data_IF_094310772710
#
_entry.id   IF_094310772710
#
_cell.length_a   1.000
_cell.length_b   1.000
_cell.length_c   1.000
_cell.angle_alpha   90.00
_cell.angle_beta   90.00
_cell.angle_gamma   90.00
#
_symmetry.space_group_name_H-M   'P 1'
#
loop_
_entity.id
_entity.type
_entity.pdbx_description
1 polymer ?
#
# COMPACT_ATOMS: atom_id res chain seq x y z
N UNK A 1 52.90 -18.73 21.09
CA UNK A 1 51.98 -18.12 21.85
C UNK A 1 51.08 -17.08 20.58
N UNK A 2 49.95 -18.22 19.56
CA UNK A 2 49.61 -17.35 18.04
C UNK A 2 48.68 -16.42 18.66
N UNK A 3 48.25 -15.22 18.60
CA UNK A 3 47.28 -14.34 18.92
C UNK A 3 46.19 -14.35 17.68
N UNK A 4 45.02 -15.11 17.69
CA UNK A 4 44.00 -15.32 17.19
C UNK A 4 43.37 -13.74 16.62
N UNK A 5 43.41 -13.50 15.52
CA UNK A 5 42.72 -12.25 15.13
C UNK A 5 41.14 -12.30 15.29
N UNK A 6 40.51 -11.55 16.14
CA UNK A 6 39.08 -11.21 16.83
C UNK A 6 38.50 -11.68 15.26
N UNK A 7 37.43 -12.28 15.36
CA UNK A 7 36.51 -12.56 13.96
C UNK A 7 35.53 -11.58 13.84
N UNK A 8 35.70 -10.15 12.91
CA UNK A 8 34.87 -9.16 12.77
C UNK A 8 33.28 -10.20 12.58
N UNK A 9 32.28 -9.58 13.46
CA UNK A 9 31.03 -10.07 13.47
C UNK A 9 30.59 -9.94 12.24
N UNK A 10 30.35 -11.20 11.33
CA UNK A 10 29.13 -10.89 10.32
C UNK A 10 28.10 -9.60 10.18
N UNK A 11 27.39 -8.67 9.52
CA UNK A 11 26.43 -8.27 9.89
C UNK A 11 25.53 -8.96 10.03
N UNK A 12 24.42 -8.61 11.33
CA UNK A 12 23.36 -9.83 11.17
C UNK A 12 22.83 -9.07 10.11
N UNK A 13 22.13 -10.09 9.23
CA UNK A 13 20.75 -9.91 8.30
C UNK A 13 19.53 -10.08 8.65
N UNK A 14 19.21 -9.20 9.30
CA UNK A 14 17.92 -8.88 10.36
C UNK A 14 16.75 -9.28 8.97
N UNK A 15 16.39 -10.34 9.39
CA UNK A 15 15.15 -11.48 8.71
C UNK A 15 14.18 -10.08 8.68
N UNK A 16 14.23 -9.56 7.03
CA UNK A 16 12.72 -8.93 6.49
C UNK A 16 11.57 -9.67 6.77
N UNK A 17 10.44 -9.75 7.55
CA UNK A 17 9.46 -10.30 7.18
C UNK A 17 8.47 -9.34 6.43
N UNK A 18 7.76 -9.80 5.99
CA UNK A 18 6.85 -9.19 4.94
C UNK A 18 5.27 -9.68 5.43
N UNK A 19 4.61 -8.80 5.79
CA UNK A 19 2.72 -9.08 6.08
C UNK A 19 1.79 -8.82 4.68
N UNK A 20 0.97 -9.53 3.98
CA UNK A 20 0.51 -9.53 3.06
C UNK A 20 -1.07 -9.01 3.82
N UNK A 21 -1.12 -7.82 3.12
CA UNK A 21 -1.83 -6.46 3.04
C UNK A 21 -3.30 -6.66 1.87
N UNK A 22 -4.42 -6.04 2.45
CA UNK A 22 -5.36 -5.94 1.72
C UNK A 22 -5.66 -3.99 1.93
N UNK A 23 -6.58 -3.17 0.64
CA UNK A 23 -6.82 -1.88 1.34
C UNK A 23 -8.07 -2.33 1.75
N UNK A 24 -8.25 -2.18 2.80
CA UNK A 24 -9.29 -1.77 4.01
C UNK A 24 -10.26 -0.55 3.42
N UNK A 25 -10.02 0.29 3.37
CA UNK A 25 -10.96 1.89 3.46
C UNK A 25 -9.97 2.75 2.86
N UNK A 26 -10.26 3.86 2.19
CA UNK A 26 -9.75 5.00 1.96
C UNK A 26 -10.98 6.41 2.43
N UNK A 27 -10.47 6.83 3.04
CA UNK A 27 -11.00 8.07 3.63
C UNK A 27 -10.52 9.74 3.38
N UNK A 28 -10.52 10.34 3.32
CA UNK A 28 -10.23 12.27 3.99
C UNK A 28 -10.12 12.04 5.01
N UNK A 29 -9.04 12.52 5.26
CA UNK A 29 -8.52 12.94 6.88
C UNK A 29 -8.78 14.24 7.24
N UNK A 30 -10.11 14.80 8.20
CA UNK A 30 -10.74 15.53 8.54
C UNK A 30 -9.79 16.72 8.30
N UNK A 31 -8.34 16.71 9.26
CA UNK A 31 -7.42 17.93 10.01
C UNK A 31 -6.58 18.71 8.33
N UNK A 32 -6.62 17.24 7.62
CA UNK A 32 -5.68 17.82 6.74
C UNK A 32 -6.64 18.20 4.76
N UNK A 33 -7.65 17.48 5.00
CA UNK A 33 -8.27 17.08 3.79
C UNK A 33 -7.75 16.27 3.04
N UNK A 34 -6.87 15.61 3.02
CA UNK A 34 -6.22 14.93 2.26
C UNK A 34 -6.33 13.03 2.50
N UNK A 35 -6.49 12.75 0.94
CA UNK A 35 -6.95 11.35 0.88
C UNK A 35 -6.09 10.06 1.68
N UNK A 36 -6.18 9.22 2.79
CA UNK A 36 -5.41 8.18 3.96
C UNK A 36 -6.03 7.15 3.14
N UNK A 37 -5.23 6.13 2.60
CA UNK A 37 -5.51 4.45 2.45
C UNK A 37 -5.36 3.75 3.54
N UNK A 38 -6.03 3.03 3.71
CA UNK A 38 -5.94 2.18 5.05
C UNK A 38 -5.71 0.91 4.75
N UNK A 39 -4.11 0.33 4.83
CA UNK A 39 -3.73 -1.10 4.30
C UNK A 39 -3.69 -2.15 5.36
N UNK A 40 -4.77 -3.06 5.98
CA UNK A 40 -4.62 -3.65 6.79
C UNK A 40 -4.03 -5.32 6.45
N UNK A 41 -3.62 -6.06 7.57
CA UNK A 41 -3.56 -7.12 7.57
C UNK A 41 -4.45 -8.60 6.74
N UNK A 42 -3.96 -9.39 6.37
CA UNK A 42 -5.00 -10.67 6.46
C UNK A 42 -5.40 -11.07 7.85
N UNK A 43 -4.84 -11.34 8.60
CA UNK A 43 -5.43 -11.80 10.17
C UNK A 43 -6.20 -10.49 11.12
N UNK A 44 -6.10 -9.03 10.51
CA UNK A 44 -7.01 -8.03 10.86
C UNK A 44 -6.27 -7.60 12.08
N UNK A 45 -5.13 -7.69 12.77
CA UNK A 45 -3.90 -7.19 13.45
C UNK A 45 -3.29 -6.31 13.59
N UNK A 46 -2.87 -5.56 12.17
CA UNK A 46 -2.00 -4.57 11.76
C UNK A 46 -2.79 -3.45 10.36
N UNK A 47 -2.74 -2.58 10.76
CA UNK A 47 -3.16 -1.37 9.81
C UNK A 47 -2.29 -0.52 9.98
N UNK A 48 -1.96 -0.25 8.35
CA UNK A 48 -1.19 0.96 7.96
C UNK A 48 -1.95 1.77 7.09
N UNK A 49 -1.67 3.26 7.94
CA UNK A 49 -2.55 4.59 6.79
C UNK A 49 -1.30 5.21 6.29
N UNK A 50 -1.54 5.48 5.12
CA UNK A 50 -1.31 5.84 3.75
C UNK A 50 -1.44 7.21 3.48
N UNK A 51 -0.85 8.57 3.45
CA UNK A 51 -1.68 9.82 2.53
C UNK A 51 -0.97 9.74 1.62
N UNK A 52 -1.95 9.95 0.24
CA UNK A 52 -2.06 9.99 -0.97
C UNK A 52 -2.69 11.29 -1.86
N UNK A 53 -2.28 11.25 -2.95
CA UNK A 53 -3.10 12.59 -3.38
C UNK A 53 -4.50 11.63 -3.70
N UNK A 54 -4.94 13.29 -4.22
CA UNK A 54 -6.74 12.75 -4.52
C UNK A 54 -6.55 12.42 -5.88
N UNK A 55 -6.06 11.97 -6.76
CA UNK A 55 -5.98 11.59 -8.06
C UNK A 55 -5.45 10.39 -7.98
N UNK A 56 -4.45 9.75 -7.07
CA UNK A 56 -4.11 8.56 -6.76
C UNK A 56 -5.40 7.49 -6.03
N UNK A 57 -5.79 8.56 -4.97
CA UNK A 57 -6.89 8.31 -4.19
C UNK A 57 -8.27 7.72 -5.33
N UNK A 58 -8.52 8.68 -6.25
CA UNK A 58 -9.40 8.32 -7.14
C UNK A 58 -9.49 6.90 -8.05
N UNK A 59 -7.91 6.53 -8.50
CA UNK A 59 -7.19 6.23 -9.44
C UNK A 59 -7.30 4.29 -8.79
N UNK A 60 -7.32 4.52 -6.84
CA UNK A 60 -7.67 3.49 -6.89
C UNK A 60 -9.34 2.81 -6.49
N UNK A 61 -9.78 4.06 -5.92
CA UNK A 61 -11.13 3.60 -5.85
C UNK A 61 -12.11 2.73 -7.35
N UNK A 62 -11.99 3.87 -8.15
CA UNK A 62 -12.30 3.20 -9.19
C UNK A 62 -11.72 1.86 -9.88
N UNK A 63 -10.90 1.56 -9.29
CA UNK A 63 -10.35 0.11 -9.58
C UNK A 63 -11.15 -1.22 -8.65
N UNK A 64 -11.01 -0.55 -7.04
CA UNK A 64 -11.44 -1.32 -6.57
C UNK A 64 -13.22 -1.79 -6.64
N UNK A 65 -14.04 -0.31 -6.85
CA UNK A 65 -15.45 -0.55 -7.13
C UNK A 65 -15.48 -1.13 -8.81
N UNK A 66 -14.59 -1.73 -9.92
CA UNK A 66 -14.45 -2.24 -10.85
C UNK A 66 -15.33 -2.05 -11.76
N UNK A 67 -15.55 -0.17 -11.70
CA UNK A 67 -15.88 0.82 -12.73
C UNK A 67 -15.12 0.46 -14.12
N UNK A 68 -15.81 0.06 -15.13
CA UNK A 68 -14.81 0.43 -16.39
C UNK A 68 -15.54 1.67 -16.66
N UNK A 69 -14.52 2.32 -17.46
CA UNK A 69 -14.31 3.43 -18.32
C UNK A 69 -14.22 3.30 -19.68
N UNK A 70 -15.09 4.48 -20.28
CA UNK A 70 -15.25 4.30 -22.08
C UNK A 70 -13.26 4.35 -22.39
N UNK A 71 -12.61 4.77 -22.06
CA UNK A 71 -10.99 4.79 -22.00
C UNK A 71 -10.22 4.72 -21.20
N UNK A 72 -9.21 3.72 -21.22
CA UNK A 72 -8.37 3.40 -20.36
C UNK A 72 -7.97 4.71 -19.12
N UNK A 73 -7.61 4.47 -18.00
CA UNK A 73 -6.70 5.21 -17.47
C UNK A 73 -5.33 4.93 -17.35
N UNK A 74 -4.48 5.95 -16.60
CA UNK A 74 -3.25 5.44 -16.41
C UNK A 74 -2.64 4.15 -16.05
N UNK A 75 -3.46 3.77 -14.89
CA UNK A 75 -2.83 2.28 -14.59
C UNK A 75 -3.52 1.06 -14.67
N UNK A 76 -4.80 1.63 -16.39
CA UNK A 76 -5.39 1.00 -16.93
C UNK A 76 -4.19 0.24 -18.20
N UNK A 77 -3.40 1.41 -18.55
CA UNK A 77 -2.88 1.64 -19.90
C UNK A 77 -1.42 0.70 -19.33
N UNK A 78 -0.75 0.46 -17.84
CA UNK A 78 0.30 -0.05 -17.13
C UNK A 78 -0.07 -1.34 -16.90
N UNK A 79 -1.28 -1.40 -16.83
CA UNK A 79 -1.95 -3.07 -16.76
C UNK A 79 -1.88 -3.95 -17.98
N UNK A 80 -2.29 -3.00 -19.08
CA UNK A 80 -1.77 -3.84 -20.03
C UNK A 80 -0.66 -3.86 -20.80
N UNK A 81 0.41 -2.61 -20.89
CA UNK A 81 1.67 -3.13 -21.04
C UNK A 81 2.14 -3.96 -20.17
N UNK A 82 2.01 -3.74 -18.83
CA UNK A 82 2.48 -5.41 -18.03
C UNK A 82 1.49 -6.66 -18.73
N UNK A 83 0.64 -7.28 -19.53
CA UNK A 83 0.15 -7.78 -19.89
C UNK A 83 0.53 -8.19 -21.14
N UNK A 84 0.86 -7.14 -22.33
CA UNK A 84 1.60 -7.22 -23.57
C UNK A 84 2.55 -7.32 -23.56
N UNK A 85 3.73 -7.34 -22.46
CA UNK A 85 5.00 -7.71 -22.56
C UNK A 85 5.58 -9.00 -21.90
N UNK A 86 4.59 -9.70 -21.70
CA UNK A 86 4.40 -11.04 -21.16
C UNK A 86 4.93 -11.45 -20.03
N UNK A 87 5.40 -10.31 -18.79
CA UNK A 87 6.06 -10.65 -17.78
C UNK A 87 5.05 -10.28 -16.48
N UNK A 88 4.54 -11.08 -15.66
CA UNK A 88 3.39 -10.70 -15.27
C UNK A 88 3.83 -10.20 -13.68
N UNK A 89 3.42 -9.17 -13.28
CA UNK A 89 3.46 -8.46 -12.01
C UNK A 89 3.49 -9.45 -10.79
N UNK A 90 4.06 -9.76 -9.82
CA UNK A 90 4.10 -11.14 -9.53
C UNK A 90 3.29 -10.73 -7.46
N UNK A 91 3.84 -9.36 -7.38
CA UNK A 91 3.52 -8.77 -6.28
C UNK A 91 3.69 -6.95 -6.21
N UNK A 92 2.89 -6.54 -5.53
CA UNK A 92 3.99 -4.83 -4.80
C UNK A 92 4.17 -5.00 -3.47
N UNK A 93 5.30 -4.08 -3.68
CA UNK A 93 5.96 -4.08 -2.03
C UNK A 93 6.02 -2.71 -1.68
N UNK A 94 5.72 -2.42 -0.13
CA UNK A 94 6.12 -0.77 0.35
C UNK A 94 6.88 -1.63 1.66
N UNK A 95 8.69 -0.87 1.48
CA UNK A 95 9.83 -1.41 1.83
C UNK A 95 10.31 -0.95 3.23
N UNK A 96 10.03 0.65 2.58
CA UNK A 96 10.77 1.59 3.55
C UNK A 96 9.82 3.10 4.21
N UNK A 97 10.33 3.51 4.84
CA UNK A 97 9.82 4.38 5.30
C UNK A 97 11.08 5.71 5.52
N UNK A 98 11.26 6.80 4.80
CA UNK A 98 12.44 8.00 4.91
C UNK A 98 11.30 9.27 5.22
N UNK A 99 11.89 10.26 6.26
CA UNK A 99 11.06 11.23 6.44
C UNK A 99 9.85 11.34 6.17
N UNK A 100 9.23 11.20 6.77
CA UNK A 100 7.30 10.24 6.46
C UNK A 100 7.01 9.77 5.02
N UNK A 101 8.28 9.56 4.24
CA UNK A 101 7.99 9.27 2.71
C UNK A 101 7.98 7.78 2.55
N UNK A 102 7.00 7.34 2.55
CA UNK A 102 6.18 5.82 2.00
C UNK A 102 7.31 5.27 0.51
N UNK A 103 7.94 4.49 0.52
CA UNK A 103 8.20 4.06 -0.91
C UNK A 103 8.40 2.25 -1.29
N UNK A 104 8.18 2.08 -2.62
CA UNK A 104 7.18 1.00 -2.68
C UNK A 104 7.98 0.19 -4.22
N UNK A 105 7.63 -0.98 -4.57
CA UNK A 105 8.44 -1.58 -5.38
C UNK A 105 7.20 -2.56 -6.36
N UNK A 106 7.29 -2.50 -7.57
CA UNK A 106 6.84 -3.50 -8.32
C UNK A 106 7.38 -4.43 -8.25
N UNK A 107 6.96 -5.76 -8.02
CA UNK A 107 8.27 -6.89 -8.28
C UNK A 107 7.37 -7.89 -9.54
N UNK A 108 8.78 -7.64 -10.55
CA UNK A 108 8.15 -8.93 -11.23
C UNK A 108 9.10 -10.35 -12.07
N UNK A 109 8.61 -11.14 -11.93
CA UNK A 109 9.40 -12.49 -11.99
C UNK A 109 9.27 -12.94 -13.65
N UNK A 110 10.96 -13.52 -13.89
CA UNK A 110 11.09 -13.54 -15.06
C UNK A 110 11.82 -14.75 -15.14
N UNK A 111 11.39 -16.21 -15.55
CA UNK A 111 12.08 -17.69 -15.30
C UNK A 111 12.46 -17.58 -13.88
N UNK A 112 14.18 -17.69 -13.46
CA UNK A 112 14.78 -17.19 -11.71
C UNK A 112 15.18 -16.16 -11.75
N UNK A 113 14.75 -14.72 -12.18
CA UNK A 113 15.21 -13.61 -11.79
C UNK A 113 13.84 -12.92 -11.12
N UNK A 114 13.89 -12.21 -10.09
CA UNK A 114 13.60 -11.39 -9.85
C UNK A 114 13.89 -9.79 -10.01
N UNK A 115 12.73 -8.75 -10.52
CA UNK A 115 12.97 -7.46 -10.80
C UNK A 115 12.02 -6.55 -9.92
N UNK A 116 12.96 -5.41 -9.49
CA UNK A 116 12.16 -4.48 -8.78
C UNK A 116 12.23 -3.23 -9.60
N UNK A 117 10.95 -2.90 -9.84
CA UNK A 117 10.97 -1.26 -10.17
C UNK A 117 10.11 -0.28 -9.30
N UNK A 118 11.22 0.37 -8.91
CA UNK A 118 10.73 1.59 -7.97
C UNK A 118 9.70 2.61 -7.93
N UNK A 119 8.99 2.74 -7.35
CA UNK A 119 7.44 3.50 -7.25
C UNK A 119 7.14 3.87 -5.89
N UNK A 120 6.08 4.84 -6.11
CA UNK A 120 5.05 5.42 -4.94
C UNK A 120 4.01 4.34 -4.16
N UNK A 121 3.99 4.24 -3.07
CA UNK A 121 2.80 3.10 -2.52
C UNK A 121 1.62 3.28 -3.42
N UNK A 122 1.30 4.59 -3.83
CA UNK A 122 -0.17 4.70 -4.45
C UNK A 122 -0.52 3.89 -5.69
N UNK A 123 0.91 4.47 -6.56
CA UNK A 123 1.06 4.00 -8.02
C UNK A 123 1.08 2.05 -7.87
N UNK A 124 2.13 1.64 -7.00
CA UNK A 124 1.68 0.14 -6.75
C UNK A 124 0.88 -0.63 -6.39
N UNK A 125 -0.21 0.03 -5.24
CA UNK A 125 -1.61 0.01 -4.61
C UNK A 125 -2.49 0.10 -5.97
N UNK A 126 -2.42 0.72 -6.87
CA UNK A 126 -3.07 1.04 -8.00
C UNK A 126 -3.08 -0.27 -9.12
N UNK A 127 -1.64 -0.21 -9.72
CA UNK A 127 -1.48 -1.54 -10.09
C UNK A 127 -2.05 -3.00 -9.43
N UNK A 128 -1.95 -3.37 -8.60
CA UNK A 128 -1.66 -4.20 -7.57
C UNK A 128 -3.47 -4.58 -7.74
N UNK A 129 -4.20 -3.58 -7.44
CA UNK A 129 -5.86 -3.97 -7.28
C UNK A 129 -6.32 -4.25 -8.99
N UNK A 130 -5.92 -3.69 -9.79
CA UNK A 130 -6.09 -4.24 -11.32
C UNK A 130 -5.66 -5.04 -11.80
N UNK A 131 -4.37 -5.55 -11.21
CA UNK A 131 -3.92 -6.93 -12.16
C UNK A 131 -4.19 -8.18 -11.18
N UNK A 132 -4.54 -7.63 -9.96
CA UNK A 132 -5.13 -8.63 -8.99
C UNK A 132 -4.17 -9.13 -8.20
N UNK A 133 -2.67 -8.97 -7.97
CA UNK A 133 -1.71 -9.24 -6.93
C UNK A 133 -1.84 -8.91 -5.79
N UNK A 134 -1.18 -9.98 -5.03
CA UNK A 134 -0.71 -9.26 -3.34
C UNK A 134 -0.59 -7.99 -2.84
N UNK A 135 -0.17 -7.85 -2.41
CA UNK A 135 0.32 -6.23 -1.47
C UNK A 135 1.65 -6.69 -0.40
N UNK A 136 2.53 -6.75 -0.73
CA UNK A 136 3.34 -6.88 0.75
C UNK A 136 3.57 -5.50 1.13
N UNK A 137 3.37 -5.09 3.00
CA UNK A 137 4.29 -4.70 3.40
C UNK A 137 5.30 -5.03 4.72
N UNK A 138 6.64 -4.72 4.63
CA UNK A 138 7.75 -4.72 5.48
C UNK A 138 7.24 -5.07 7.06
N UNK A 139 6.96 -5.91 8.02
CA UNK A 139 6.43 -5.94 8.49
C UNK A 139 6.56 -4.97 9.81
N UNK A 140 7.81 -4.24 9.79
CA UNK A 140 8.17 -3.23 11.21
C UNK A 140 7.69 -2.08 10.89
N UNK A 141 6.97 -1.50 8.85
CA UNK A 141 6.27 -0.86 8.98
C UNK A 141 4.89 -0.47 9.26
N UNK A 142 4.50 -1.94 9.63
CA UNK A 142 3.11 -2.07 10.03
C UNK A 142 3.17 -2.39 11.82
N UNK A 143 4.20 -2.60 12.23
CA UNK A 143 4.23 -2.57 13.57
C UNK A 143 4.71 -1.02 14.76
N UNK A 144 4.98 0.06 13.80
CA UNK A 144 5.07 1.45 13.57
C UNK A 144 4.10 2.69 13.67
N UNK A 145 2.78 1.56 13.12
CA UNK A 145 1.97 2.61 12.54
C UNK A 145 0.41 2.15 13.92
N UNK A 146 -0.19 3.51 13.74
CA UNK A 146 -1.50 3.32 14.85
C UNK A 146 -2.53 2.66 14.73
N UNK A 147 -3.45 2.25 15.10
CA UNK A 147 -4.72 1.52 14.76
C UNK A 147 -5.68 2.24 14.66
N UNK A 148 -6.47 2.09 13.16
CA UNK A 148 -8.28 2.67 13.13
C UNK A 148 -8.18 3.53 14.19
N UNK A 149 -8.65 2.96 15.07
CA UNK A 149 -9.08 3.25 16.01
C UNK A 149 -8.37 4.58 16.86
N UNK A 150 -6.95 4.28 17.27
CA UNK A 150 -5.95 5.64 17.04
C UNK A 150 -6.02 6.74 16.34
N UNK A 151 -6.02 6.34 15.19
CA UNK A 151 -5.56 7.38 14.38
C UNK A 151 -6.91 8.66 14.28
N UNK A 152 -8.22 7.62 14.66
CA UNK A 152 -9.66 8.84 14.71
C UNK A 152 -9.60 9.21 16.33
N UNK A 153 -9.03 8.70 17.42
CA UNK A 153 -9.04 8.75 18.79
C UNK A 153 -9.17 10.52 19.23
N UNK A 154 -8.40 11.05 18.34
CA UNK A 154 -8.36 12.80 18.74
C UNK A 154 -9.64 13.51 17.62
N UNK A 155 -9.87 12.63 16.61
CA UNK A 155 -11.15 13.56 15.94
C UNK A 155 -12.67 13.06 17.10
N UNK A 156 -13.81 14.34 16.69
CA UNK A 156 -14.09 14.73 17.87
C UNK A 156 -15.72 12.95 17.16
N UNK A 157 -16.22 12.53 18.29
CA UNK A 157 -17.25 11.31 18.74
C UNK A 157 -18.42 11.90 17.21
N UNK A 158 -18.55 12.81 16.89
CA UNK A 158 -19.67 13.09 15.86
C UNK A 158 -19.21 12.44 14.52
N UNK A 159 -17.86 13.28 14.03
CA UNK A 159 -17.17 13.15 12.92
C UNK A 159 -16.55 11.67 12.65
N UNK A 160 -16.31 10.92 14.02
CA UNK A 160 -15.95 9.79 13.72
C UNK A 160 -16.71 9.24 13.58
N UNK A 161 -18.42 8.87 14.18
CA UNK A 161 -19.59 7.98 13.67
C UNK A 161 -19.31 8.11 12.66
N UNK A 162 -19.63 9.29 11.88
CA UNK A 162 -20.04 9.46 10.35
C UNK A 162 -18.87 8.82 9.75
N UNK A 163 -17.43 8.93 9.99
CA UNK A 163 -16.40 8.41 9.41
C UNK A 163 -16.82 6.52 9.36
N UNK A 164 -17.00 6.21 10.62
CA UNK A 164 -17.31 4.68 10.73
C UNK A 164 -18.80 4.19 9.82
N UNK A 165 -19.55 4.94 9.75
CA UNK A 165 -20.44 4.67 9.01
C UNK A 165 -20.43 4.91 7.49
N UNK A 166 -19.09 5.48 7.22
CA UNK A 166 -18.91 5.52 5.60
C UNK A 166 -17.68 4.72 5.46
N UNK A 167 -17.20 3.88 6.33
CA UNK A 167 -16.30 2.67 5.95
C UNK A 167 -17.48 1.60 5.82
N UNK A 168 -18.12 1.48 4.87
CA UNK A 168 -18.77 0.79 3.92
C UNK A 168 -17.92 0.80 2.49
N UNK A 169 -17.67 0.09 2.13
CA UNK A 169 -16.75 -0.26 0.60
C UNK A 169 -17.60 0.25 -0.36
N UNK A 170 -18.65 0.54 -0.36
CA UNK A 170 -19.17 1.37 -1.73
C UNK A 170 -19.09 2.64 -0.78
N UNK A 171 -18.56 3.53 -0.15
CA UNK A 171 -19.25 4.91 0.32
C UNK A 171 -18.62 6.39 -0.66
N UNK A 172 -16.96 5.59 -1.20
CA UNK A 172 -16.01 6.62 -1.61
C UNK A 172 -16.30 7.22 -2.68
N UNK A 173 -17.40 7.01 -3.34
CA UNK A 173 -18.35 7.59 -4.95
C UNK A 173 -18.56 8.88 -4.58
N UNK A 174 -18.84 9.43 -3.02
CA UNK A 174 -20.03 10.78 -2.70
C UNK A 174 -19.08 11.79 -2.51
N UNK A 175 -17.36 11.58 -2.33
CA UNK A 175 -16.46 12.21 -1.82
C UNK A 175 -15.71 12.58 -3.15
N UNK A 176 -15.07 12.34 -4.07
CA UNK A 176 -14.32 12.43 -5.46
C UNK A 176 -15.25 12.85 -6.43
N UNK A 177 -16.24 13.43 -6.45
CA UNK A 177 -16.95 14.18 -7.52
C UNK A 177 -17.71 15.87 -7.07
#
# INVERSE_FOLDING_TARGET
>A
MTTHPLRESAPVVEKTSWTEVTVKTLILDPRSESPVVFLESLDETLVLPIWIGIFEATAIVLALEKHTLPRPMTHDLLASVIRALGTPLKCVRIHSMRDGTFFGALEFQRDRNLFHVDSRPSDAIAAAVRLKVPIFVRTDLCESSETIEEFFRDIRDEQYRQLLEKVDPKAVSKYVM
#
